data_IF_475036178441
#
_entry.id   IF_475036178441
#
_cell.length_a   1.000
_cell.length_b   1.000
_cell.length_c   1.000
_cell.angle_alpha   90.00
_cell.angle_beta   90.00
_cell.angle_gamma   90.00
#
_symmetry.space_group_name_H-M   'P 1'
#
loop_
_entity.id
_entity.type
_entity.pdbx_description
1 polymer ?
#
# COMPACT_ATOMS: atom_id res chain seq x y z
N UNK A 1 -3.85 -5.79 -65.31
CA UNK A 1 -4.54 -3.79 -64.79
C UNK A 1 -5.77 -4.19 -64.49
N UNK A 2 -6.38 -4.32 -63.75
CA UNK A 2 -7.85 -3.91 -62.57
C UNK A 2 -7.65 -3.98 -61.34
N UNK A 3 -7.87 -2.54 -61.13
CA UNK A 3 -7.62 -2.34 -59.87
C UNK A 3 -8.83 -2.55 -58.47
N UNK A 4 -7.90 -3.15 -57.30
CA UNK A 4 -8.91 -3.40 -56.07
C UNK A 4 -8.69 -2.36 -55.25
N UNK A 5 -9.59 -1.73 -54.87
CA UNK A 5 -10.17 -0.64 -53.92
C UNK A 5 -9.87 -0.43 -52.61
N UNK A 6 -9.58 0.30 -51.90
CA UNK A 6 -8.74 0.15 -50.65
C UNK A 6 -9.96 -0.21 -50.02
N UNK A 7 -9.84 -1.27 -48.74
CA UNK A 7 -10.50 -1.50 -47.87
C UNK A 7 -9.89 -0.86 -46.30
N UNK A 8 -10.74 -0.22 -45.98
CA UNK A 8 -10.34 0.68 -44.64
C UNK A 8 -9.62 0.01 -43.30
N UNK A 9 -8.98 0.32 -42.90
CA UNK A 9 -8.42 -0.64 -41.51
C UNK A 9 -8.64 -0.03 -40.36
N UNK A 10 -9.18 0.80 -40.26
CA UNK A 10 -9.99 1.57 -39.33
C UNK A 10 -11.01 0.92 -38.47
N UNK A 11 -11.98 0.22 -39.36
CA UNK A 11 -13.09 -0.30 -38.71
C UNK A 11 -13.05 -1.86 -38.04
N UNK A 12 -11.69 -2.71 -38.04
CA UNK A 12 -11.49 -3.70 -37.65
C UNK A 12 -10.54 -3.57 -36.10
N UNK A 13 -10.05 -2.04 -36.05
CA UNK A 13 -9.47 -2.33 -34.58
C UNK A 13 -10.60 -1.39 -33.46
N UNK A 14 -11.84 -1.50 -33.71
CA UNK A 14 -12.95 -0.93 -32.84
C UNK A 14 -13.80 -1.88 -32.45
N UNK A 15 -14.17 -3.16 -33.24
CA UNK A 15 -14.22 -4.63 -32.68
C UNK A 15 -13.42 -5.60 -32.06
N UNK A 16 -12.19 -5.38 -32.00
CA UNK A 16 -11.37 -5.78 -31.30
C UNK A 16 -11.59 -5.13 -29.74
N UNK A 17 -12.11 -3.69 -29.49
CA UNK A 17 -12.13 -3.31 -28.28
C UNK A 17 -13.31 -3.86 -27.24
N UNK A 18 -14.02 -4.60 -27.70
CA UNK A 18 -15.20 -4.73 -27.38
C UNK A 18 -15.25 -6.47 -26.54
N UNK A 19 -14.33 -7.57 -27.27
CA UNK A 19 -13.96 -8.69 -26.87
C UNK A 19 -12.86 -8.42 -25.61
N UNK A 20 -11.87 -7.33 -25.53
CA UNK A 20 -11.40 -7.04 -24.08
C UNK A 20 -12.41 -6.72 -23.11
N UNK A 21 -13.22 -6.21 -23.18
CA UNK A 21 -14.01 -4.87 -22.37
C UNK A 21 -15.27 -6.00 -21.51
N UNK A 22 -15.15 -7.15 -21.70
CA UNK A 22 -16.45 -7.33 -20.81
C UNK A 22 -16.45 -8.17 -19.35
N UNK A 23 -17.17 -7.79 -18.38
CA UNK A 23 -17.19 -8.15 -16.95
C UNK A 23 -17.61 -9.49 -17.02
N UNK A 24 -16.65 -9.88 -15.88
CA UNK A 24 -16.83 -11.83 -15.47
C UNK A 24 -18.58 -11.34 -14.63
N UNK A 25 -19.40 -11.72 -15.49
CA UNK A 25 -20.79 -12.16 -15.10
C UNK A 25 -20.90 -13.25 -14.46
N UNK A 26 -21.73 -13.11 -12.84
CA UNK A 26 -21.81 -14.54 -11.89
C UNK A 26 -23.06 -15.42 -12.69
N UNK A 27 -22.60 -16.44 -13.16
CA UNK A 27 -23.93 -18.03 -12.93
C UNK A 27 -24.14 -18.21 -11.61
N UNK A 28 -24.77 -18.17 -11.10
CA UNK A 28 -25.68 -19.04 -9.62
C UNK A 28 -25.38 -20.18 -9.92
N UNK A 29 -24.13 -21.11 -9.31
CA UNK A 29 -24.47 -22.41 -8.89
C UNK A 29 -24.63 -22.52 -7.35
N UNK A 30 -26.74 -22.96 -7.32
CA UNK A 30 -26.89 -23.29 -5.42
C UNK A 30 -26.11 -24.55 -5.98
N UNK A 31 -25.25 -24.51 -4.82
CA UNK A 31 -24.97 -25.47 -3.80
C UNK A 31 -25.35 -25.03 -2.41
N UNK A 32 -26.51 -26.09 -2.14
CA UNK A 32 -26.48 -26.18 -0.91
C UNK A 32 -25.82 -26.98 0.26
N UNK A 33 -24.82 -26.08 1.06
CA UNK A 33 -24.37 -26.51 2.07
C UNK A 33 -24.83 -26.97 3.48
N UNK A 34 -24.86 -28.39 4.00
CA UNK A 34 -25.57 -28.38 5.25
C UNK A 34 -24.79 -27.81 6.07
N UNK A 35 -25.83 -26.92 7.22
CA UNK A 35 -25.74 -25.73 8.06
C UNK A 35 -25.31 -27.02 9.64
N UNK A 36 -24.23 -27.30 9.62
CA UNK A 36 -23.72 -27.85 11.12
C UNK A 36 -22.19 -27.59 11.17
N UNK A 37 -21.63 -26.15 11.04
CA UNK A 37 -20.58 -26.09 11.68
C UNK A 37 -20.54 -24.94 12.10
N UNK A 38 -21.42 -23.73 12.21
CA UNK A 38 -21.35 -22.25 12.95
C UNK A 38 -21.13 -21.76 14.04
N UNK A 39 -20.98 -22.60 14.81
CA UNK A 39 -21.56 -22.14 16.26
C UNK A 39 -20.07 -22.73 16.83
N UNK A 40 -19.00 -22.46 16.69
CA UNK A 40 -17.85 -22.55 17.63
C UNK A 40 -16.65 -21.73 17.44
N UNK A 41 -17.15 -20.59 16.36
CA UNK A 41 -16.09 -19.48 16.58
C UNK A 41 -16.33 -18.28 16.90
N UNK A 42 -17.34 -18.07 17.82
CA UNK A 42 -17.88 -16.75 18.34
C UNK A 42 -17.33 -16.43 19.30
N UNK A 43 -16.51 -17.18 20.41
CA UNK A 43 -16.27 -17.17 21.52
C UNK A 43 -14.96 -16.98 21.49
N UNK A 44 -13.91 -17.11 20.58
CA UNK A 44 -12.53 -16.44 20.25
C UNK A 44 -12.45 -15.12 20.17
N UNK A 45 -13.47 -14.94 19.45
CA UNK A 45 -13.15 -13.58 18.49
C UNK A 45 -13.05 -12.11 19.74
N UNK A 46 -13.52 -12.21 21.08
CA UNK A 46 -13.66 -11.02 21.76
C UNK A 46 -12.21 -11.09 22.58
N UNK A 47 -11.57 -12.55 23.03
CA UNK A 47 -10.11 -12.56 23.96
C UNK A 47 -9.45 -12.58 22.60
N UNK A 48 -9.31 -12.54 21.36
CA UNK A 48 -8.11 -12.01 20.40
C UNK A 48 -7.84 -10.45 20.78
N UNK A 49 -9.65 -9.60 20.80
CA UNK A 49 -9.50 -8.64 20.12
C UNK A 49 -8.32 -7.85 21.64
N UNK A 50 -9.19 -7.76 22.57
CA UNK A 50 -8.63 -7.64 23.80
C UNK A 50 -7.47 -7.84 24.66
N UNK A 51 -6.90 -9.42 23.70
CA UNK A 51 -5.31 -9.60 23.94
C UNK A 51 -4.19 -8.52 22.79
N UNK A 52 -4.98 -8.40 21.60
CA UNK A 52 -4.57 -7.31 20.38
C UNK A 52 -4.16 -5.98 20.81
N UNK A 53 -5.17 -5.46 22.06
CA UNK A 53 -4.83 -4.28 21.95
C UNK A 53 -4.16 -4.03 23.44
N UNK A 54 -4.15 -5.03 24.27
CA UNK A 54 -3.12 -4.96 25.48
C UNK A 54 -1.54 -5.28 24.57
N UNK A 55 -1.78 -6.11 23.88
CA UNK A 55 -0.51 -6.28 23.32
C UNK A 55 0.74 -4.95 22.57
N UNK A 56 -0.42 -4.30 21.93
CA UNK A 56 0.02 -3.05 21.23
C UNK A 56 0.07 -1.88 22.38
N UNK A 57 -0.77 -1.66 23.79
CA UNK A 57 -0.65 -1.40 24.62
C UNK A 57 1.22 -1.12 24.73
N UNK A 58 1.09 -1.92 25.32
CA UNK A 58 2.31 -2.73 26.02
C UNK A 58 3.73 -2.70 25.10
N UNK A 59 3.19 -2.61 23.87
CA UNK A 59 4.69 -2.29 22.44
C UNK A 59 4.55 -0.84 22.39
N UNK A 60 3.65 -0.19 22.06
CA UNK A 60 3.79 1.01 22.46
C UNK A 60 4.08 2.20 23.49
N UNK A 61 3.98 1.48 24.91
CA UNK A 61 5.09 2.05 26.22
C UNK A 61 6.39 1.66 25.92
N UNK A 62 7.05 0.22 24.92
CA UNK A 62 8.49 0.10 25.06
C UNK A 62 8.94 0.91 23.92
N UNK A 63 8.66 1.35 23.34
CA UNK A 63 8.94 2.59 21.92
C UNK A 63 9.04 3.70 22.56
N UNK A 64 7.94 4.10 23.61
CA UNK A 64 8.28 5.51 24.22
C UNK A 64 9.22 5.20 24.69
N UNK A 65 9.65 4.25 25.50
CA UNK A 65 10.94 4.23 26.67
C UNK A 65 12.29 4.34 25.48
N UNK A 66 12.48 3.56 24.57
CA UNK A 66 13.42 3.11 24.02
C UNK A 66 13.61 4.65 22.88
N UNK A 67 12.63 5.50 22.35
CA UNK A 67 13.01 6.68 21.93
C UNK A 67 13.37 7.61 23.07
N UNK A 68 12.42 7.41 23.80
CA UNK A 68 13.18 8.18 25.26
C UNK A 68 14.77 8.18 25.49
N UNK A 69 15.29 7.17 25.28
CA UNK A 69 16.63 6.94 25.49
C UNK A 69 17.49 6.82 24.37
N UNK A 70 17.09 6.75 23.43
CA UNK A 70 17.79 6.66 21.69
C UNK A 70 17.88 8.53 21.64
N UNK A 71 17.02 9.20 21.72
CA UNK A 71 16.86 10.30 20.68
C UNK A 71 17.04 11.77 22.11
N UNK A 72 16.72 11.36 23.28
CA UNK A 72 16.62 12.22 24.37
C UNK A 72 17.84 12.46 25.18
N UNK A 73 19.12 11.67 24.78
CA UNK A 73 19.81 11.41 26.16
C UNK A 73 21.23 12.66 26.02
N UNK A 74 21.39 13.57 25.17
CA UNK A 74 22.14 14.74 24.98
C UNK A 74 22.23 15.92 25.59
N UNK A 75 23.26 15.87 26.75
CA UNK A 75 23.37 17.13 27.90
C UNK A 75 22.42 18.34 27.10
N UNK A 76 22.56 18.58 25.79
CA UNK A 76 22.10 19.65 25.54
C UNK A 76 20.45 20.00 25.10
N UNK A 77 19.63 18.30 25.82
CA UNK A 77 18.17 18.41 25.98
C UNK A 77 18.04 18.72 27.44
N UNK A 78 18.44 18.74 28.57
CA UNK A 78 18.51 18.71 29.88
C UNK A 78 18.55 19.79 30.54
N UNK A 79 18.87 20.91 30.04
CA UNK A 79 19.09 22.08 30.62
C UNK A 79 17.78 23.30 30.42
N UNK A 80 16.52 22.43 29.96
CA UNK A 80 15.20 23.40 29.81
C UNK A 80 14.41 22.57 30.58
N UNK A 81 14.37 23.10 32.11
CA UNK A 81 13.51 22.28 33.12
C UNK A 81 12.27 22.36 33.21
N UNK A 82 11.96 23.29 32.24
CA UNK A 82 10.14 23.74 31.63
C UNK A 82 9.53 22.88 30.95
N UNK A 83 10.13 22.02 30.42
CA UNK A 83 9.13 20.96 28.84
C UNK A 83 8.03 19.87 29.95
N UNK A 84 8.55 19.36 30.45
CA UNK A 84 7.58 18.32 31.33
C UNK A 84 5.79 18.72 31.84
N UNK A 85 6.30 20.29 32.71
CA UNK A 85 4.95 20.58 33.01
C UNK A 85 4.03 21.15 31.96
N UNK A 86 5.12 22.19 30.96
CA UNK A 86 4.49 23.06 29.84
C UNK A 86 3.73 21.91 29.12
N UNK A 87 4.18 20.55 28.69
CA UNK A 87 3.21 19.39 28.11
C UNK A 87 1.70 18.72 29.09
N UNK A 88 2.30 18.97 29.71
CA UNK A 88 1.03 18.59 31.16
C UNK A 88 0.07 19.67 31.32
N UNK A 89 0.46 21.18 30.82
CA UNK A 89 -0.81 22.38 30.55
C UNK A 89 -1.41 22.01 29.72
N UNK A 90 -0.82 21.51 28.54
CA UNK A 90 -1.14 21.85 26.99
C UNK A 90 -2.06 20.79 26.88
N UNK A 91 -2.06 19.24 27.46
CA UNK A 91 -2.40 18.33 27.45
C UNK A 91 -4.34 18.63 28.34
N UNK A 92 -3.98 19.44 29.23
CA UNK A 92 -5.07 19.10 30.53
C UNK A 92 -5.44 20.49 29.95
N UNK A 93 -5.44 21.41 29.23
CA UNK A 93 -5.97 22.65 28.23
C UNK A 93 -6.93 21.98 27.17
N UNK A 94 -6.17 20.82 26.39
CA UNK A 94 -6.83 20.17 25.45
C UNK A 94 -8.06 18.97 26.04
N UNK A 95 -7.97 18.78 27.41
CA UNK A 95 -9.05 17.59 27.73
C UNK A 95 -10.16 18.41 28.19
N UNK A 96 -9.91 19.27 28.98
CA UNK A 96 -10.71 20.23 29.52
C UNK A 96 -11.83 20.93 28.86
N UNK A 97 -10.87 21.51 27.68
CA UNK A 97 -11.65 21.88 26.42
C UNK A 97 -12.22 21.39 25.24
N UNK A 98 -13.57 20.47 24.87
CA UNK A 98 -14.17 20.48 24.35
C UNK A 98 -14.82 21.82 24.02
N UNK A 99 -13.70 22.35 21.91
CA UNK A 99 -14.07 23.52 21.47
C UNK A 99 -12.48 24.38 22.19
N UNK A 100 -11.42 24.19 23.07
CA UNK A 100 -10.47 24.74 23.22
C UNK A 100 -9.29 25.13 22.44
N UNK A 101 -9.26 25.22 21.09
CA UNK A 101 -8.30 25.32 20.62
C UNK A 101 -7.68 26.12 20.65
N UNK A 102 -7.81 27.77 20.85
CA UNK A 102 -7.14 28.69 20.34
C UNK A 102 -6.15 28.95 21.91
N UNK A 103 -7.11 28.45 22.80
CA UNK A 103 -5.90 28.81 24.14
C UNK A 103 -5.07 27.28 24.27
N UNK A 104 -4.76 26.26 23.73
CA UNK A 104 -4.20 25.58 23.44
C UNK A 104 -3.05 26.03 21.99
N UNK A 105 -3.80 26.32 21.34
CA UNK A 105 -2.94 27.24 20.13
C UNK A 105 -1.66 28.66 20.77
N UNK A 106 -2.52 29.25 21.71
CA UNK A 106 -1.36 30.30 22.31
C UNK A 106 -0.74 29.68 23.06
N UNK A 107 -0.76 28.96 23.74
CA UNK A 107 0.12 28.03 24.71
C UNK A 107 1.47 27.27 23.75
N UNK A 108 0.97 26.74 22.25
CA UNK A 108 1.91 26.00 21.61
C UNK A 108 2.84 27.28 21.11
N UNK A 109 2.35 28.12 20.02
CA UNK A 109 3.09 29.39 19.52
C UNK A 109 4.01 29.75 20.79
N UNK A 110 3.60 30.29 21.93
CA UNK A 110 4.29 30.90 23.21
C UNK A 110 5.22 29.94 23.59
N UNK A 111 5.68 28.36 23.55
CA UNK A 111 6.44 27.93 23.46
C UNK A 111 7.31 27.92 22.81
N UNK A 112 7.16 27.60 21.25
CA UNK A 112 7.84 27.72 20.27
C UNK A 112 8.75 29.27 20.10
N UNK A 113 8.13 30.32 20.18
CA UNK A 113 9.08 31.26 20.46
C UNK A 113 9.95 31.80 21.80
N UNK A 114 9.52 31.05 22.75
CA UNK A 114 10.19 31.11 23.33
C UNK A 114 11.54 29.90 23.88
N UNK A 115 11.71 28.99 22.45
CA UNK A 115 12.42 28.23 22.80
C UNK A 115 13.39 28.45 21.96
N UNK A 116 14.60 27.89 22.70
CA UNK A 116 16.20 28.49 21.66
C UNK A 116 16.34 27.28 20.19
N UNK A 117 15.02 26.04 20.25
CA UNK A 117 15.12 24.81 19.39
C UNK A 117 13.59 24.79 18.81
N UNK A 118 12.74 25.62 18.45
CA UNK A 118 11.49 25.44 18.32
C UNK A 118 11.01 24.16 17.56
N UNK A 119 12.36 23.32 16.74
CA UNK A 119 11.87 22.32 16.30
C UNK A 119 11.97 20.82 16.79
N UNK A 120 13.01 20.89 18.02
CA UNK A 120 12.78 19.79 19.30
C UNK A 120 11.90 20.16 19.55
N UNK A 121 11.30 21.72 19.89
CA UNK A 121 10.57 21.37 21.39
C UNK A 121 9.19 21.20 20.10
N UNK A 122 8.37 20.93 19.48
CA UNK A 122 7.91 20.95 18.64
C UNK A 122 7.80 18.96 18.49
N UNK A 123 8.78 18.42 18.04
CA UNK A 123 8.94 16.89 18.18
C UNK A 123 7.99 16.38 19.71
N UNK A 124 9.01 17.20 20.51
CA UNK A 124 8.81 16.54 21.85
C UNK A 124 7.08 16.79 22.30
N UNK A 125 6.67 17.80 21.91
CA UNK A 125 5.60 18.30 22.89
C UNK A 125 4.41 17.10 21.48
N UNK A 126 4.94 17.00 20.35
CA UNK A 126 3.82 15.87 19.59
C UNK A 126 4.16 14.66 19.95
N UNK A 127 5.24 13.78 20.61
CA UNK A 127 5.29 13.11 20.72
C UNK A 127 4.98 12.49 22.03
N UNK A 128 4.46 13.34 23.24
CA UNK A 128 4.27 13.32 24.17
C UNK A 128 2.86 13.46 24.31
N UNK A 129 2.36 13.33 23.18
CA UNK A 129 0.57 13.69 23.31
C UNK A 129 0.48 12.45 23.76
N UNK A 130 -1.15 12.08 25.06
CA UNK A 130 -1.10 11.14 24.73
C UNK A 130 -2.22 10.35 23.84
N UNK A 131 -1.71 10.86 22.72
CA UNK A 131 -2.68 10.42 21.47
C UNK A 131 -1.73 10.18 20.65
N UNK A 132 -0.64 9.95 20.94
CA UNK A 132 0.18 10.19 19.86
C UNK A 132 0.35 9.04 18.25
N UNK A 133 -0.07 7.61 19.31
CA UNK A 133 0.01 6.36 18.30
C UNK A 133 -1.47 6.14 17.96
N UNK A 134 -2.22 7.00 18.22
CA UNK A 134 -3.91 6.46 17.42
C UNK A 134 -3.37 7.23 16.43
N UNK A 135 -4.58 6.21 15.44
CA UNK A 135 -4.71 6.82 14.45
C UNK A 135 -6.00 7.82 14.36
N UNK A 136 -5.85 8.93 14.83
CA UNK A 136 -6.87 10.10 15.02
C UNK A 136 -6.20 11.27 14.19
N UNK A 137 -7.41 11.82 13.60
CA UNK A 137 -7.64 12.69 12.86
C UNK A 137 -7.81 14.21 13.86
N UNK A 138 -8.10 13.89 14.72
CA UNK A 138 -8.62 15.18 15.23
C UNK A 138 -7.64 14.96 17.22
N UNK A 139 -6.25 14.61 17.40
CA UNK A 139 -5.57 14.31 18.02
C UNK A 139 -4.66 15.57 18.20
N UNK A 140 -4.60 15.64 19.61
CA UNK A 140 -3.42 16.65 20.31
C UNK A 140 -2.07 17.13 19.30
N UNK A 141 -1.36 15.79 18.93
CA UNK A 141 -0.20 15.13 18.19
C UNK A 141 -0.71 15.94 16.93
N UNK A 142 -1.86 15.44 16.29
CA UNK A 142 -2.02 16.66 14.70
C UNK A 142 -2.34 17.91 15.05
N UNK A 143 -2.88 18.03 16.13
CA UNK A 143 -3.22 19.78 16.66
C UNK A 143 -1.72 20.34 16.37
N UNK A 144 -0.64 20.13 17.22
CA UNK A 144 0.60 20.25 17.48
C UNK A 144 1.54 20.70 16.56
N UNK A 145 1.33 19.40 15.52
CA UNK A 145 2.40 19.59 13.88
C UNK A 145 1.48 20.45 13.19
N UNK A 146 0.12 20.88 13.08
CA UNK A 146 -0.81 21.82 12.33
C UNK A 146 -0.54 23.09 13.06
N UNK A 147 0.03 23.41 13.95
CA UNK A 147 0.00 24.39 15.10
C UNK A 147 1.59 25.02 14.35
N UNK A 148 2.22 24.15 14.59
CA UNK A 148 3.84 24.31 13.98
C UNK A 148 4.07 24.70 12.79
N UNK A 149 3.11 24.21 11.59
CA UNK A 149 3.48 24.32 10.85
C UNK A 149 2.89 26.00 10.27
N UNK A 150 2.15 26.49 10.93
CA UNK A 150 1.41 27.58 11.19
C UNK A 150 2.27 28.80 11.60
N UNK A 151 2.99 28.26 12.74
CA UNK A 151 3.98 29.24 13.80
C UNK A 151 5.13 29.06 12.75
N UNK A 152 5.52 28.53 11.87
CA UNK A 152 6.77 28.47 10.95
C UNK A 152 6.43 29.49 9.86
N UNK A 153 5.24 29.38 9.13
CA UNK A 153 4.77 30.17 8.32
C UNK A 153 4.87 31.82 8.73
N UNK A 154 4.12 32.27 10.16
CA UNK A 154 4.27 33.39 10.65
C UNK A 154 5.46 34.01 10.73
N UNK A 155 6.29 33.19 11.92
CA UNK A 155 7.75 33.17 11.65
C UNK A 155 8.76 33.50 10.42
N UNK A 156 8.70 32.83 9.63
CA UNK A 156 8.50 33.46 8.15
C UNK A 156 8.69 34.94 7.55
N UNK A 157 7.30 35.21 7.98
CA UNK A 157 6.62 35.88 7.87
C UNK A 157 7.20 37.64 8.28
N UNK A 158 7.30 37.18 9.05
CA UNK A 158 8.12 38.31 10.13
C UNK A 158 9.25 38.70 10.28
N UNK A 159 10.14 37.34 10.17
CA UNK A 159 11.53 37.40 9.75
C UNK A 159 11.96 37.40 8.75
N UNK A 160 11.57 36.36 7.53
CA UNK A 160 12.02 36.62 6.10
C UNK A 160 13.06 35.17 6.21
N UNK A 161 12.83 34.45 7.36
CA UNK A 161 13.68 33.67 7.13
C UNK A 161 12.82 32.08 7.88
N UNK A 162 13.14 30.78 7.49
CA UNK A 162 12.59 29.84 8.40
C UNK A 162 13.74 29.36 9.80
N UNK A 163 13.60 29.28 10.76
CA UNK A 163 14.20 28.46 11.73
C UNK A 163 15.11 27.35 10.93
N UNK A 164 16.53 27.33 11.37
CA UNK A 164 17.20 26.00 11.00
C UNK A 164 16.70 24.80 11.21
N UNK A 165 16.71 24.12 10.26
CA UNK A 165 16.82 22.66 10.72
C UNK A 165 17.92 21.92 10.62
N UNK A 166 18.46 21.25 11.86
CA UNK A 166 19.98 20.42 12.26
C UNK A 166 19.44 19.28 11.77
N UNK A 167 20.40 18.91 10.67
CA UNK A 167 20.22 17.06 10.02
C UNK A 167 19.76 16.27 11.43
N UNK A 168 20.30 16.19 13.07
CA UNK A 168 20.32 15.56 13.88
C UNK A 168 18.78 15.49 14.20
N UNK A 169 18.35 16.85 14.37
CA UNK A 169 16.52 16.99 14.35
C UNK A 169 15.43 16.67 13.67
N UNK A 170 16.14 16.25 12.55
CA UNK A 170 15.38 15.36 10.83
C UNK A 170 15.82 14.21 11.42
N UNK A 171 16.39 13.21 11.71
CA UNK A 171 16.54 12.25 12.29
C UNK A 171 16.09 12.16 13.23
N UNK A 172 15.70 12.74 14.52
CA UNK A 172 14.83 12.79 15.48
C UNK A 172 13.57 12.88 15.37
N UNK A 173 12.70 13.81 14.58
CA UNK A 173 11.87 14.15 14.35
C UNK A 173 11.13 12.81 13.25
N UNK A 174 12.08 11.79 11.92
CA UNK A 174 12.12 11.53 11.04
C UNK A 174 11.45 9.69 12.26
N UNK A 175 12.65 9.56 13.16
CA UNK A 175 12.15 8.56 13.91
C UNK A 175 10.97 8.42 15.47
N UNK A 176 10.80 9.43 15.57
CA UNK A 176 9.90 10.09 16.10
C UNK A 176 8.34 9.85 15.66
N UNK A 177 8.21 9.58 14.47
CA UNK A 177 6.78 9.47 13.46
C UNK A 177 7.25 7.98 12.60
N UNK A 178 8.25 7.16 13.17
CA UNK A 178 8.11 5.99 12.19
C UNK A 178 7.57 5.02 12.50
N UNK A 179 6.87 4.61 13.40
CA UNK A 179 5.68 3.93 14.16
C UNK A 179 4.73 4.98 13.83
N UNK A 180 4.40 6.22 13.67
CA UNK A 180 2.76 6.57 13.78
C UNK A 180 2.06 5.92 12.73
N UNK A 181 0.95 5.56 13.00
CA UNK A 181 0.10 5.07 11.93
C UNK A 181 -0.81 5.88 11.26
N UNK A 182 -1.03 7.65 11.91
CA UNK A 182 -1.39 8.70 10.62
C UNK A 182 -0.28 8.85 9.67
N UNK A 183 -0.72 8.28 8.31
CA UNK A 183 0.10 8.77 7.62
C UNK A 183 0.33 10.56 7.34
N UNK A 184 -0.71 11.06 7.29
CA UNK A 184 -0.77 12.34 7.49
C UNK A 184 0.23 13.41 8.22
N UNK A 185 0.35 12.95 9.74
CA UNK A 185 1.26 13.03 10.88
C UNK A 185 2.67 13.07 10.08
N UNK A 186 2.65 11.61 9.73
CA UNK A 186 4.34 11.26 9.21
C UNK A 186 4.63 12.13 7.64
N UNK A 187 3.46 12.20 6.91
CA UNK A 187 3.81 13.25 5.50
C UNK A 187 4.24 14.95 6.47
N UNK A 188 3.13 15.27 7.20
CA UNK A 188 3.50 16.68 7.73
C UNK A 188 5.34 16.83 8.07
N UNK A 189 5.19 15.92 9.22
CA UNK A 189 6.51 15.59 9.98
C UNK A 189 7.57 15.73 8.79
N UNK A 190 7.77 14.58 8.58
CA UNK A 190 8.88 14.57 7.45
C UNK A 190 8.73 16.00 6.11
N UNK A 191 7.90 16.28 5.45
CA UNK A 191 7.96 17.15 5.08
C UNK A 191 8.63 18.97 5.54
N UNK A 192 8.28 18.77 6.80
CA UNK A 192 8.93 19.97 7.25
C UNK A 192 10.03 19.87 7.75
N UNK A 193 10.25 18.64 8.19
CA UNK A 193 12.08 18.40 8.02
C UNK A 193 13.01 18.18 7.03
N UNK A 194 12.35 17.96 5.67
CA UNK A 194 12.66 17.35 4.79
C UNK A 194 13.67 18.77 4.43
N UNK A 195 15.13 18.52 4.74
CA UNK A 195 16.14 19.86 4.24
C UNK A 195 16.68 20.17 3.04
N UNK A 196 17.85 20.33 2.98
CA UNK A 196 18.19 20.65 1.29
C UNK A 196 18.77 19.46 0.52
N UNK A 197 18.92 18.41 1.53
CA UNK A 197 19.98 17.45 1.34
C UNK A 197 18.90 15.76 1.19
N UNK A 198 19.54 15.03 0.53
CA UNK A 198 18.96 13.48 -0.17
C UNK A 198 18.48 13.11 1.39
N UNK A 199 17.17 12.51 1.33
CA UNK A 199 16.91 12.02 2.57
C UNK A 199 17.84 9.85 2.74
N UNK A 200 18.65 9.79 1.60
CA UNK A 200 19.33 8.42 2.12
C UNK A 200 20.21 8.23 2.97
N UNK A 201 20.42 9.22 4.26
CA UNK A 201 21.28 9.03 5.32
C UNK A 201 19.91 8.44 6.21
N UNK A 202 18.78 8.47 6.03
CA UNK A 202 17.12 8.10 6.58
C UNK A 202 17.05 6.38 6.19
N UNK A 203 17.57 5.77 4.83
CA UNK A 203 17.64 4.57 5.00
C UNK A 203 18.15 3.71 5.88
N UNK A 204 18.91 3.45 7.03
CA UNK A 204 18.75 2.78 7.88
C UNK A 204 17.99 3.00 8.95
N UNK A 205 16.60 3.78 8.93
CA UNK A 205 15.52 3.93 9.85
C UNK A 205 14.31 2.89 9.16
N UNK A 206 14.39 3.33 7.95
CA UNK A 206 13.62 2.16 7.54
C UNK A 206 13.73 0.82 7.27
N UNK A 207 15.20 0.49 7.36
CA UNK A 207 15.52 -0.94 7.13
C UNK A 207 15.50 -1.47 8.53
N UNK A 208 15.40 -0.96 9.80
CA UNK A 208 14.95 -0.85 11.11
C UNK A 208 13.66 -1.73 10.75
N UNK A 209 13.34 -0.60 10.85
CA UNK A 209 11.41 -0.53 10.50
C UNK A 209 11.07 -2.60 9.69
N UNK A 210 12.00 -2.51 8.16
CA UNK A 210 11.76 -4.29 7.60
C UNK A 210 12.47 -5.27 8.49
N UNK A 211 13.72 -4.81 8.95
CA UNK A 211 13.81 -6.25 10.01
C UNK A 211 13.10 -6.30 11.05
N UNK A 212 12.70 -4.97 11.82
CA UNK A 212 10.97 -5.71 12.72
C UNK A 212 9.91 -5.92 12.11
N UNK A 213 9.72 -6.35 10.97
CA UNK A 213 8.44 -6.90 10.23
C UNK A 213 6.90 -5.73 10.33
N UNK A 214 7.87 -4.29 10.61
CA UNK A 214 6.88 -3.12 10.09
C UNK A 214 6.43 -3.15 9.13
N UNK A 215 6.58 -3.61 7.83
CA UNK A 215 6.28 -3.50 6.80
C UNK A 215 5.35 -2.07 6.33
N UNK A 216 4.35 -1.91 7.09
CA UNK A 216 3.52 -0.70 6.64
C UNK A 216 4.05 0.26 7.21
N UNK A 217 4.85 0.59 8.24
CA UNK A 217 5.29 1.53 8.50
C UNK A 217 6.46 2.41 7.65
N UNK A 218 7.57 1.01 7.55
CA UNK A 218 8.80 1.18 6.53
C UNK A 218 8.17 2.05 5.02
N UNK A 219 6.79 1.03 4.38
CA UNK A 219 6.46 1.46 3.39
C UNK A 219 5.92 3.53 3.38
N UNK A 220 4.99 3.88 4.09
CA UNK A 220 5.02 4.53 4.85
C UNK A 220 6.28 5.61 4.99
N UNK A 221 6.92 5.36 5.60
CA UNK A 221 8.16 6.20 6.11
C UNK A 221 9.21 6.55 4.77
N UNK A 222 9.49 5.58 3.61
CA UNK A 222 9.70 5.23 2.46
C UNK A 222 8.83 5.99 1.76
N UNK A 223 7.97 6.09 1.15
CA UNK A 223 6.96 7.42 0.28
C UNK A 223 7.09 8.40 0.92
N UNK A 224 7.00 8.78 2.28
CA UNK A 224 6.57 10.00 2.41
C UNK A 224 7.88 10.69 3.02
N UNK A 225 9.47 10.08 2.86
CA UNK A 225 10.90 10.53 2.29
C UNK A 225 10.95 10.29 0.90
N UNK A 226 10.51 10.02 -0.07
CA UNK A 226 10.77 10.13 -1.53
C UNK A 226 11.97 8.84 -1.75
N UNK A 227 12.10 7.56 -0.68
CA UNK A 227 12.97 6.37 -1.01
C UNK A 227 12.71 5.81 -2.22
N UNK A 228 12.38 5.91 -3.57
CA UNK A 228 12.52 5.28 -4.72
C UNK A 228 12.96 4.93 -5.48
N UNK A 229 13.65 3.65 -5.52
CA UNK A 229 14.34 2.85 -6.16
C UNK A 229 15.77 2.49 -5.15
N UNK A 230 15.03 2.69 -3.47
CA UNK A 230 16.28 2.18 -2.74
C UNK A 230 16.02 0.94 -2.17
N UNK A 231 14.58 0.02 -2.40
CA UNK A 231 14.36 -0.66 -1.67
C UNK A 231 13.74 -1.78 -2.82
N UNK A 232 13.93 -3.17 -2.20
CA UNK A 232 13.22 -4.17 -3.11
C UNK A 232 12.15 -4.80 -2.90
N UNK A 233 11.83 -5.21 -3.96
CA UNK A 233 10.12 -5.63 -3.87
C UNK A 233 10.06 -6.74 -2.41
N UNK A 234 10.80 -7.12 -1.92
CA UNK A 234 10.84 -8.51 -0.93
C UNK A 234 10.67 -7.45 0.08
N UNK A 235 11.10 -6.11 0.22
CA UNK A 235 11.46 -5.45 1.32
C UNK A 235 10.42 -5.38 2.37
N UNK A 236 9.40 -5.03 1.50
CA UNK A 236 7.77 -4.36 1.85
C UNK A 236 6.57 -4.52 1.40
N UNK A 237 6.97 -4.70 -0.19
CA UNK A 237 5.85 -4.54 -1.35
C UNK A 237 5.17 -5.59 -1.35
N UNK A 238 5.79 -6.85 -1.68
CA UNK A 238 5.50 -8.08 -1.48
C UNK A 238 4.76 -8.82 -0.22
N UNK A 239 5.69 -8.36 1.00
CA UNK A 239 5.01 -8.39 2.55
C UNK A 239 3.18 -7.88 2.37
N UNK A 240 3.35 -6.53 2.54
CA UNK A 240 2.48 -6.12 2.13
C UNK A 240 0.99 -6.38 1.11
N UNK A 241 1.42 -7.17 0.12
CA UNK A 241 0.34 -7.94 -0.77
C UNK A 241 -0.09 -8.37 -0.38
N UNK A 242 0.76 -9.78 0.74
CA UNK A 242 0.60 -11.02 1.32
C UNK A 242 -0.51 -10.85 2.57
N UNK A 243 0.10 -9.80 3.10
CA UNK A 243 -0.94 -8.96 4.44
C UNK A 243 -2.23 -8.60 4.01
N UNK A 244 -2.49 -8.11 2.54
CA UNK A 244 -3.63 -7.60 2.02
C UNK A 244 -4.03 -6.27 1.94
N UNK A 245 -2.53 -5.70 2.08
CA UNK A 245 -2.38 -4.11 2.84
C UNK A 245 -1.92 -3.52 1.20
N UNK A 246 -2.88 -3.87 0.60
CA UNK A 246 -2.16 -3.29 -0.97
C UNK A 246 -2.67 -1.96 -1.38
N UNK A 247 -3.50 -1.16 -1.19
CA UNK A 247 -3.62 0.08 -0.62
C UNK A 247 -1.88 0.93 -0.59
N UNK A 248 -1.61 0.50 0.26
CA UNK A 248 -0.04 1.17 0.65
C UNK A 248 0.87 0.52 0.13
N UNK A 249 1.06 -0.48 -0.63
CA UNK A 249 1.85 -1.29 -1.22
C UNK A 249 1.73 -0.22 -2.65
N UNK A 250 0.47 -0.20 -3.21
CA UNK A 250 0.13 0.82 -4.39
C UNK A 250 0.77 2.27 -4.27
N UNK A 251 0.55 2.53 -3.00
CA UNK A 251 1.03 4.04 -2.93
C UNK A 251 2.73 4.39 -3.44
N UNK A 252 3.74 2.87 -2.28
CA UNK A 252 5.16 3.21 -3.63
C UNK A 252 5.32 2.54 -5.24
N UNK A 253 4.32 1.69 -5.42
CA UNK A 253 4.40 1.47 -6.36
C UNK A 253 4.24 2.55 -7.60
N UNK A 254 3.17 3.53 -7.29
CA UNK A 254 2.93 4.79 -8.30
C UNK A 254 3.58 5.28 -8.62
N UNK A 255 5.34 5.43 -7.75
CA UNK A 255 6.55 6.44 -8.32
C UNK A 255 7.40 5.34 -8.59
N UNK A 256 7.66 4.28 -8.90
CA UNK A 256 8.80 3.26 -8.72
C UNK A 256 8.29 2.74 -10.38
N UNK A 257 8.66 3.18 -11.43
CA UNK A 257 8.59 2.01 -12.55
C UNK A 257 8.75 0.34 -12.96
N UNK A 258 10.07 0.72 -12.06
CA UNK A 258 10.81 -0.53 -12.03
C UNK A 258 10.52 -1.65 -11.46
N UNK A 259 9.89 -1.38 -10.17
CA UNK A 259 9.03 -1.69 -9.16
C UNK A 259 7.69 -2.14 -9.28
N UNK A 260 6.99 -1.74 -10.10
CA UNK A 260 5.91 -1.95 -11.05
C UNK A 260 5.93 -3.28 -11.48
N UNK A 261 7.53 -3.67 -12.50
CA UNK A 261 6.81 -3.87 -13.96
C UNK A 261 7.88 -5.20 -12.97
N UNK A 262 8.67 -5.21 -12.09
CA UNK A 262 9.36 -6.44 -11.20
C UNK A 262 8.27 -7.76 -10.38
N UNK A 263 7.59 -6.76 -10.06
CA UNK A 263 6.49 -7.20 -9.00
C UNK A 263 5.54 -7.71 -9.69
N UNK A 264 4.54 -7.42 -10.76
CA UNK A 264 3.83 -7.63 -11.62
C UNK A 264 4.47 -8.87 -12.47
N UNK A 265 5.48 -8.67 -12.83
CA UNK A 265 6.09 -10.07 -13.57
C UNK A 265 6.36 -11.67 -12.50
N UNK A 266 7.10 -11.38 -11.25
CA UNK A 266 7.00 -12.21 -10.58
C UNK A 266 5.43 -12.85 -10.16
N UNK A 267 4.40 -11.59 -9.64
CA UNK A 267 3.35 -11.94 -9.38
C UNK A 267 2.96 -13.33 -10.33
N UNK A 268 2.64 -12.84 -11.93
CA UNK A 268 2.65 -13.26 -13.19
C UNK A 268 2.97 -14.76 -13.16
N UNK A 269 4.53 -14.80 -13.10
CA UNK A 269 5.06 -16.25 -12.82
C UNK A 269 4.69 -17.36 -11.99
N UNK A 270 3.90 -16.78 -10.86
CA UNK A 270 3.65 -18.02 -9.99
C UNK A 270 2.30 -17.72 -9.65
N UNK A 271 1.14 -17.64 -10.78
CA UNK A 271 0.03 -17.32 -10.90
C UNK A 271 -0.69 -19.27 -10.42
N UNK A 272 -0.01 -20.16 -10.95
CA UNK A 272 -0.35 -21.89 -11.24
C UNK A 272 -0.24 -22.39 -9.94
N UNK A 273 0.92 -21.57 -8.94
CA UNK A 273 1.84 -22.23 -8.00
C UNK A 273 1.87 -20.75 -6.53
N UNK A 274 0.49 -20.64 -6.28
CA UNK A 274 0.78 -19.68 -5.02
C UNK A 274 1.26 -20.07 -3.54
N UNK A 275 1.13 -21.44 -3.37
CA UNK A 275 1.74 -21.51 -2.39
C UNK A 275 3.33 -21.64 -2.23
N UNK A 276 4.30 -21.81 -3.63
CA UNK A 276 5.50 -21.49 -3.80
C UNK A 276 5.77 -20.05 -3.78
N UNK A 277 4.95 -19.25 -4.28
CA UNK A 277 5.28 -17.51 -4.23
C UNK A 277 5.50 -17.12 -2.90
N UNK A 278 4.57 -18.05 -1.45
CA UNK A 278 4.49 -17.52 -0.50
C UNK A 278 5.28 -18.27 0.34
N UNK A 279 5.93 -19.50 -0.28
CA UNK A 279 7.43 -20.13 0.62
C UNK A 279 8.35 -19.01 0.12
N UNK A 280 8.44 -18.84 -1.00
CA UNK A 280 9.55 -18.13 -1.39
C UNK A 280 9.48 -16.62 -0.81
N UNK A 281 8.24 -15.79 -0.54
CA UNK A 281 8.11 -14.60 0.31
C UNK A 281 8.13 -14.78 1.72
N UNK A 282 7.96 -16.26 2.41
CA UNK A 282 8.21 -16.77 3.56
C UNK A 282 9.70 -16.88 4.52
N UNK A 283 10.60 -17.07 3.41
CA UNK A 283 11.76 -17.03 3.60
C UNK A 283 12.59 -15.92 5.05
N UNK A 284 11.51 -14.94 4.79
CA UNK A 284 11.80 -13.36 5.41
C UNK A 284 10.63 -13.50 6.94
N UNK A 285 10.10 -14.54 7.42
CA UNK A 285 9.61 -14.54 8.60
C UNK A 285 8.27 -13.64 8.48
N UNK A 286 7.18 -13.35 7.17
CA UNK A 286 6.41 -12.46 7.21
C UNK A 286 5.22 -12.73 8.49
N UNK A 287 4.71 -11.80 9.58
CA UNK A 287 3.59 -11.75 10.09
C UNK A 287 2.42 -11.56 8.90
N UNK A 288 1.25 -12.26 9.86
CA UNK A 288 -0.25 -11.79 9.33
C UNK A 288 -0.23 -11.93 8.09
N UNK A 289 0.05 -13.34 7.22
CA UNK A 289 0.43 -13.90 5.92
C UNK A 289 -1.73 -14.28 5.50
N UNK A 290 -2.32 -13.21 4.33
CA UNK A 290 -3.28 -13.93 4.34
C UNK A 290 -3.52 -15.00 3.17
N UNK A 291 -2.94 -15.91 3.57
CA UNK A 291 -3.15 -17.26 2.84
C UNK A 291 -4.34 -17.79 2.36
N UNK A 292 -5.85 -17.41 3.10
CA UNK A 292 -6.99 -17.40 2.30
C UNK A 292 -7.20 -16.85 0.93
N UNK A 293 -7.06 -15.44 1.09
CA UNK A 293 -6.80 -14.79 -0.35
C UNK A 293 -5.95 -15.01 -1.22
N UNK A 294 -4.33 -16.45 -1.16
CA UNK A 294 -4.15 -16.07 -2.08
C UNK A 294 -4.21 -17.27 -3.19
N UNK A 295 -5.42 -17.18 -3.77
CA UNK A 295 -5.61 -18.55 -4.62
C UNK A 295 -5.04 -18.16 -5.89
N UNK A 296 -5.30 -18.81 -7.06
CA UNK A 296 -4.74 -18.41 -8.58
C UNK A 296 -5.53 -17.88 -9.19
N UNK A 297 -6.62 -17.55 -8.68
CA UNK A 297 -8.11 -17.00 -9.74
C UNK A 297 -7.53 -15.20 -8.62
N UNK A 298 -7.26 -15.14 -7.44
CA UNK A 298 -7.10 -13.63 -6.64
C UNK A 298 -5.81 -13.25 -7.45
N UNK A 299 -4.63 -14.37 -7.38
CA UNK A 299 -3.82 -13.50 -7.94
C UNK A 299 -3.50 -12.96 -9.69
N UNK A 300 -4.38 -13.67 -10.34
CA UNK A 300 -4.39 -13.32 -11.69
C UNK A 300 -5.26 -12.00 -11.95
N UNK A 301 -6.17 -12.23 -10.62
CA UNK A 301 -7.15 -10.70 -10.71
C UNK A 301 -5.94 -9.66 -10.39
N UNK A 302 -4.97 -10.12 -9.12
CA UNK A 302 -4.18 -8.72 -8.83
C UNK A 302 -3.41 -8.13 -10.05
N UNK A 303 -2.83 -8.98 -10.86
CA UNK A 303 -1.62 -9.19 -12.00
C UNK A 303 -2.70 -8.43 -12.99
N UNK A 304 -3.62 -8.65 -13.15
CA UNK A 304 -4.96 -7.95 -14.39
C UNK A 304 -4.69 -6.83 -13.91
N UNK A 305 -5.13 -6.58 -12.71
CA UNK A 305 -5.18 -5.17 -11.88
C UNK A 305 -4.19 -4.32 -12.17
N UNK A 306 -2.90 -4.60 -11.53
CA UNK A 306 -1.96 -3.56 -11.29
C UNK A 306 -1.27 -3.44 -12.95
N UNK A 307 -1.10 -4.22 -13.66
CA UNK A 307 -0.98 -4.15 -15.01
C UNK A 307 -1.98 -3.08 -15.45
N UNK A 308 -3.18 -3.05 -15.33
CA UNK A 308 -4.22 -2.20 -16.03
C UNK A 308 -4.02 -0.88 -15.59
N UNK A 309 -3.86 -0.72 -14.20
CA UNK A 309 -3.15 0.55 -13.08
C UNK A 309 -2.35 1.41 -13.61
N UNK A 310 -1.67 0.44 -13.89
CA UNK A 310 0.09 1.16 -14.21
C UNK A 310 0.42 0.90 -15.46
N UNK A 311 -0.35 0.64 -16.77
CA UNK A 311 -0.51 0.66 -18.39
C UNK A 311 0.77 0.27 -18.62
N UNK A 312 0.87 -1.19 -17.74
CA UNK A 312 2.04 -1.66 -18.27
C UNK A 312 1.89 -3.07 -19.70
N UNK A 313 3.07 -2.84 -20.51
CA UNK A 313 2.80 -3.41 -21.70
C UNK A 313 2.81 -4.82 -21.28
N UNK A 314 2.37 -6.11 -22.39
CA UNK A 314 1.49 -7.20 -22.29
C UNK A 314 2.75 -8.19 -21.80
N UNK A 315 3.95 -7.89 -22.32
CA UNK A 315 5.50 -8.56 -22.44
C UNK A 315 5.47 -8.60 -20.75
N UNK A 316 5.17 -8.02 -20.16
CA UNK A 316 5.38 -7.40 -18.48
C UNK A 316 4.48 -9.09 -17.33
N UNK A 317 3.09 -9.43 -18.55
CA UNK A 317 2.47 -10.44 -17.73
C UNK A 317 2.14 -11.50 -18.41
N UNK A 318 3.02 -12.18 -19.38
CA UNK A 318 2.48 -13.08 -20.37
C UNK A 318 1.24 -14.44 -19.77
N UNK A 319 1.93 -14.98 -18.66
CA UNK A 319 1.08 -16.05 -18.31
C UNK A 319 -0.49 -15.69 -17.94
N UNK A 320 -0.64 -14.17 -17.65
CA UNK A 320 -1.84 -13.14 -17.49
C UNK A 320 -2.93 -13.37 -19.12
N UNK A 321 -1.88 -12.78 -19.72
CA UNK A 321 -1.98 -12.89 -21.31
C UNK A 321 -2.61 -13.94 -21.44
N UNK A 322 -1.46 -15.12 -21.53
CA UNK A 322 -2.19 -15.90 -21.90
C UNK A 322 -3.37 -17.01 -21.92
N UNK A 323 -3.26 -16.50 -20.21
CA UNK A 323 -4.73 -17.20 -19.53
C UNK A 323 -6.26 -16.56 -20.02
N UNK A 324 -5.90 -15.27 -20.49
CA UNK A 324 -7.33 -13.95 -20.76
C UNK A 324 -7.56 -14.93 -22.39
N UNK A 325 -6.34 -15.09 -22.81
CA UNK A 325 -6.47 -15.86 -25.09
C UNK A 325 -7.42 -16.90 -24.45
N UNK A 326 -6.92 -17.86 -23.53
CA UNK A 326 -7.76 -19.18 -23.77
C UNK A 326 -9.02 -19.15 -22.94
N UNK A 327 -9.29 -18.20 -22.48
CA UNK A 327 -10.70 -17.85 -21.85
C UNK A 327 -11.76 -17.29 -22.90
N UNK A 328 -10.92 -16.13 -23.73
CA UNK A 328 -11.71 -15.72 -25.42
C UNK A 328 -11.63 -16.97 -25.79
N UNK A 329 -10.71 -18.02 -26.01
CA UNK A 329 -11.22 -19.39 -26.89
C UNK A 329 -12.23 -20.04 -26.64
N UNK A 330 -12.22 -20.36 -25.13
CA UNK A 330 -13.39 -21.50 -24.41
C UNK A 330 -14.49 -20.44 -24.75
N UNK A 331 -14.36 -19.42 -24.80
CA UNK A 331 -15.97 -18.62 -24.79
C UNK A 331 -16.22 -18.79 -26.26
N UNK A 332 -15.69 -18.63 -26.77
CA UNK A 332 -16.00 -18.72 -28.38
C UNK A 332 -16.37 -20.12 -28.83
N UNK A 333 -15.56 -21.09 -28.00
CA UNK A 333 -15.97 -22.76 -28.66
C UNK A 333 -17.77 -22.94 -27.68
N UNK A 334 -17.71 -22.02 -26.92
CA UNK A 334 -19.14 -22.35 -26.13
C UNK A 334 -20.35 -21.71 -26.78
N UNK A 335 -20.33 -20.41 -27.66
CA UNK A 335 -20.73 -19.97 -28.22
C UNK A 335 -20.89 -20.45 -29.61
N UNK A 336 -20.12 -21.03 -30.09
CA UNK A 336 -20.34 -22.26 -31.11
C UNK A 336 -21.35 -23.46 -30.96
N UNK A 337 -20.89 -24.05 -30.14
CA UNK A 337 -21.30 -25.38 -30.05
C UNK A 337 -22.05 -25.32 -29.10
N UNK A 338 -22.84 -24.63 -28.15
CA UNK A 338 -23.60 -24.49 -26.71
C UNK A 338 -24.52 -23.62 -27.20
N UNK A 339 -24.01 -22.47 -27.80
CA UNK A 339 -25.15 -21.58 -28.02
C UNK A 339 -25.71 -21.75 -29.39
N UNK A 340 -25.44 -21.99 -30.25
CA UNK A 340 -25.16 -22.25 -31.81
C UNK A 340 -25.37 -20.55 -32.43
N UNK A 341 -24.85 -19.76 -31.80
CA UNK A 341 -24.45 -17.85 -31.57
C UNK A 341 -23.95 -17.83 -33.00
N UNK A 342 -22.73 -18.26 -33.48
CA UNK A 342 -21.69 -17.80 -34.43
C UNK A 342 -22.11 -18.79 -35.68
N UNK A 343 -22.26 -18.62 -37.13
CA UNK A 343 -21.96 -19.23 -37.90
C UNK A 343 -20.58 -19.68 -38.69
N UNK A 344 -20.41 -20.59 -39.17
CA UNK A 344 -19.45 -21.02 -39.42
C UNK A 344 -18.12 -20.32 -40.11
N UNK A 345 -18.46 -19.21 -40.95
CA UNK A 345 -17.45 -18.46 -41.67
C UNK A 345 -16.92 -17.39 -40.48
N UNK A 346 -17.49 -16.97 -39.61
CA UNK A 346 -17.38 -16.11 -38.58
C UNK A 346 -16.65 -16.81 -37.30
N UNK A 347 -16.89 -18.31 -37.24
CA UNK A 347 -15.97 -18.70 -36.52
C UNK A 347 -15.07 -18.78 -36.72
N UNK A 348 -14.45 -19.76 -37.82
CA UNK A 348 -13.04 -19.75 -38.78
C UNK A 348 -12.31 -18.86 -38.28
N UNK A 349 -12.90 -17.59 -38.99
CA UNK A 349 -12.34 -16.44 -38.92
C UNK A 349 -11.39 -15.99 -37.57
N UNK A 350 -13.00 -15.82 -36.42
CA UNK A 350 -12.02 -15.23 -35.02
C UNK A 350 -11.87 -16.71 -34.28
N UNK A 351 -11.81 -17.74 -34.79
CA UNK A 351 -10.60 -18.09 -34.11
C UNK A 351 -8.86 -18.08 -34.84
N UNK A 352 -9.20 -17.99 -36.03
CA UNK A 352 -8.30 -17.78 -36.68
C UNK A 352 -6.99 -16.69 -36.20
N UNK A 353 -7.70 -15.49 -35.95
CA UNK A 353 -7.23 -14.30 -35.44
C UNK A 353 -6.94 -14.81 -33.76
N UNK A 354 -7.70 -15.31 -32.97
CA UNK A 354 -7.56 -15.37 -31.74
C UNK A 354 -6.40 -16.54 -31.28
N UNK A 355 -6.01 -17.47 -32.24
CA UNK A 355 -4.86 -19.03 -31.68
C UNK A 355 -4.03 -18.17 -32.65
N UNK A 356 -3.94 -17.79 -33.55
CA UNK A 356 -2.73 -17.39 -34.74
C UNK A 356 -1.37 -18.30 -34.33
N UNK A 357 -0.18 -17.83 -34.34
CA UNK A 357 0.87 -18.45 -34.37
C UNK A 357 1.10 -19.10 -33.18
N UNK A 358 0.32 -19.10 -32.18
CA UNK A 358 0.92 -19.43 -30.58
C UNK A 358 0.00 -20.69 -30.64
N UNK A 359 1.68 -21.59 -30.62
CA UNK A 359 1.36 -23.58 -30.65
C UNK A 359 0.62 -23.68 -29.40
N UNK A 360 0.71 -22.99 -27.83
CA UNK A 360 -0.39 -23.30 -26.79
C UNK A 360 -1.66 -22.90 -26.76
N UNK A 361 -1.87 -22.02 -28.19
CA UNK A 361 -3.20 -21.81 -27.92
C UNK A 361 -4.21 -22.69 -29.18
N UNK A 362 -3.09 -23.58 -29.93
CA UNK A 362 -3.44 -24.34 -30.88
C UNK A 362 -3.38 -25.58 -29.78
N UNK A 363 -2.98 -25.66 -29.16
CA UNK A 363 -2.77 -26.85 -28.48
C UNK A 363 -3.92 -27.06 -27.38
N UNK A 364 -4.23 -25.99 -26.80
CA UNK A 364 -5.99 -25.74 -25.75
C UNK A 364 -7.04 -25.87 -26.72
N UNK A 365 -7.15 -25.73 -27.99
CA UNK A 365 -8.18 -25.56 -29.00
C UNK A 365 -8.58 -27.38 -28.60
N UNK A 366 -7.21 -27.52 -29.29
CA UNK A 366 -7.72 -28.81 -30.06
C UNK A 366 -8.13 -29.98 -28.68
N UNK A 367 -7.68 -29.55 -27.12
CA UNK A 367 -7.79 -30.07 -25.63
C UNK A 367 -9.40 -29.55 -25.88
N UNK A 368 -9.69 -28.66 -25.79
CA UNK A 368 -11.02 -28.21 -25.39
C UNK A 368 -12.18 -29.08 -26.63
N UNK A 369 -11.38 -29.27 -28.06
CA UNK A 369 -12.67 -29.89 -29.05
C UNK A 369 -12.83 -31.62 -28.64
N UNK A 370 -11.31 -32.16 -28.49
CA UNK A 370 -11.66 -32.90 -28.12
C UNK A 370 -12.03 -33.92 -27.07
N UNK A 371 -11.94 -33.37 -25.97
CA UNK A 371 -13.31 -33.26 -24.23
C UNK A 371 -14.51 -33.10 -24.94
N UNK A 372 -15.04 -32.34 -25.81
CA UNK A 372 -16.60 -32.49 -26.30
C UNK A 372 -17.05 -33.27 -27.02
N UNK A 373 -16.17 -34.07 -28.06
CA UNK A 373 -16.37 -35.07 -28.63
C UNK A 373 -16.69 -36.42 -27.36
N UNK A 374 -16.16 -36.48 -26.74
CA UNK A 374 -16.40 -37.51 -25.68
C UNK A 374 -17.72 -37.31 -24.19
N UNK A 375 -18.27 -35.84 -24.78
CA UNK A 375 -19.44 -36.24 -24.08
C UNK A 375 -20.83 -36.08 -24.35
N UNK A 376 -20.50 -36.15 -26.32
CA UNK A 376 -21.89 -36.63 -26.96
C UNK A 376 -21.29 -38.31 -27.19
#
# INVERSE_FOLDING_TARGET
>A
MASYEDFDSDTDEELLKDVVALPIQSEGNNFVIPSQTQNQCSTGMENIAEQSETQEQCSQQRVKKDFNEIVFSSDDFLSDMCRGQQCSVIQEAWIAGGMGGQQVKQLTHKLFSASQNPHLSAVYLMYHSYDFFKNKTNSLASFVVDQFEVWLDEFHKTNGYYPTVQQQITKEAVLAVSRQKNGKIVKKVVNMYRGVHYNTYLIPIVEDLIERQEFASACRLAVALNLFGQFKKEDFVLPLIVQDKLSLAEEYLKKDRNMQIDVVSFLDSHIKQPCEMLKEISKTSIPDVNYGKMTTKNVANLVTRLAKRFELDKKSHPNTTLRQKIGGLRYLVHKKYIENSIDEENWKELVEIAVSDSVELQVELVSINTFKFHRL
#
